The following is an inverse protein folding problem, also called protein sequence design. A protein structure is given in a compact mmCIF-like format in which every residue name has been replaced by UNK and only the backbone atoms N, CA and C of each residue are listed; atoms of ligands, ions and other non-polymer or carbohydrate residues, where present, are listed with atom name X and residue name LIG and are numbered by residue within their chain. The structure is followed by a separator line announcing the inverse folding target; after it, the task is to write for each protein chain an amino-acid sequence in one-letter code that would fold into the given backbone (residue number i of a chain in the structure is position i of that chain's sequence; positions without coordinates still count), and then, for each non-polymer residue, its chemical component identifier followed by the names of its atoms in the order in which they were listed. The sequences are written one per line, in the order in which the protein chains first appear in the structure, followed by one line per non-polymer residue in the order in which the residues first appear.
data_IF_910577704395
#
_entry.id   IF_910577704395
#
_cell.length_a   1.000
_cell.length_b   1.000
_cell.length_c   1.000
_cell.angle_alpha   90.00
_cell.angle_beta   90.00
_cell.angle_gamma   90.00
#
_symmetry.space_group_name_H-M   'P 1'
#
loop_
_entity.id
_entity.type
_entity.pdbx_description
1 polymer ?
#
# COMPACT_ATOMS: atom_id res chain seq x y z
N UNK A 1 35.03 -18.53 -8.75
CA UNK A 1 33.79 -18.33 -8.37
C UNK A 1 33.45 -19.76 -9.30
N UNK A 2 32.75 -20.82 -8.58
CA UNK A 2 32.05 -21.95 -9.32
C UNK A 2 30.57 -21.93 -9.50
N UNK A 3 30.55 -23.20 -10.43
CA UNK A 3 28.99 -23.04 -10.54
C UNK A 3 28.23 -23.74 -9.52
N UNK A 4 28.82 -23.98 -8.82
CA UNK A 4 28.04 -24.54 -7.55
C UNK A 4 27.85 -23.41 -6.35
N UNK A 5 28.48 -22.37 -6.43
CA UNK A 5 28.56 -21.42 -5.87
C UNK A 5 27.60 -20.47 -6.34
N UNK A 6 26.85 -20.46 -7.91
CA UNK A 6 26.23 -19.34 -8.26
C UNK A 6 24.63 -20.30 -8.02
N UNK A 7 24.48 -21.57 -8.26
CA UNK A 7 23.47 -22.34 -7.44
C UNK A 7 23.52 -22.03 -5.77
N UNK A 8 24.04 -22.27 -5.05
CA UNK A 8 23.81 -21.81 -3.91
C UNK A 8 23.39 -20.57 -3.20
N UNK A 9 23.83 -19.98 -3.79
CA UNK A 9 22.81 -18.27 -3.86
C UNK A 9 21.72 -17.92 -4.45
N UNK A 10 21.55 -18.86 -5.55
CA UNK A 10 20.03 -18.71 -6.40
C UNK A 10 18.76 -19.81 -5.19
N UNK A 11 19.44 -21.09 -4.41
CA UNK A 11 18.96 -21.69 -3.81
C UNK A 11 18.18 -20.75 -2.47
N UNK A 12 19.35 -20.21 -2.03
CA UNK A 12 18.96 -19.15 -0.75
C UNK A 12 18.36 -18.21 -0.76
N UNK A 13 18.09 -17.64 -1.83
CA UNK A 13 17.75 -16.74 -2.51
C UNK A 13 16.02 -16.80 -2.36
N UNK A 14 15.61 -18.01 -2.87
CA UNK A 14 14.37 -19.12 -3.23
C UNK A 14 13.46 -19.55 -1.79
N UNK A 15 14.87 -19.67 -0.37
CA UNK A 15 14.06 -20.39 0.87
C UNK A 15 14.24 -19.05 1.78
N UNK A 16 14.64 -18.20 1.31
CA UNK A 16 14.38 -17.15 2.77
C UNK A 16 13.05 -17.00 2.92
N UNK A 17 12.83 -16.81 4.05
CA UNK A 17 11.23 -16.79 4.33
C UNK A 17 10.75 -15.37 3.79
N UNK A 18 9.72 -15.31 3.06
CA UNK A 18 9.21 -13.97 2.52
C UNK A 18 8.81 -12.90 3.48
N UNK A 19 9.57 -12.10 3.47
CA UNK A 19 9.30 -11.13 4.26
C UNK A 19 8.36 -10.32 4.31
N UNK A 20 7.41 -10.67 4.78
CA UNK A 20 5.75 -10.25 4.74
C UNK A 20 5.67 -8.94 5.56
N UNK A 21 4.90 -7.61 5.10
CA UNK A 21 4.72 -6.85 6.02
C UNK A 21 4.10 -6.91 6.85
N UNK A 22 3.92 -6.33 7.90
CA UNK A 22 3.01 -6.03 9.10
C UNK A 22 1.74 -5.76 8.98
N UNK A 23 0.49 -5.97 8.55
CA UNK A 23 -0.40 -5.38 8.07
C UNK A 23 -1.24 -4.89 9.27
N UNK A 24 -1.37 -3.46 9.37
CA UNK A 24 -2.66 -3.30 10.78
C UNK A 24 -3.42 -2.78 9.97
N UNK A 25 -5.04 -2.65 10.44
CA UNK A 25 -5.86 -2.31 9.77
C UNK A 25 -6.57 -1.05 10.60
N UNK A 26 -6.93 -0.02 10.58
CA UNK A 26 -7.82 0.92 11.52
C UNK A 26 -8.74 1.22 11.47
N UNK A 27 -9.78 0.98 12.02
CA UNK A 27 -11.22 0.95 11.52
C UNK A 27 -12.32 1.45 12.88
N UNK A 28 -13.34 1.69 12.74
CA UNK A 28 -14.47 2.27 13.39
C UNK A 28 -15.75 2.25 12.56
N UNK A 29 -17.01 2.03 14.03
CA UNK A 29 -18.07 1.53 13.40
C UNK A 29 -18.68 3.17 13.07
N UNK A 30 -18.25 4.31 13.62
CA UNK A 30 -18.55 5.75 13.38
C UNK A 30 -17.50 6.66 12.59
N UNK A 31 -18.26 7.70 11.32
CA UNK A 31 -17.24 8.31 11.03
C UNK A 31 -16.78 9.58 11.87
N UNK A 32 -15.95 10.63 11.01
CA UNK A 32 -15.29 11.67 12.41
C UNK A 32 -14.40 11.47 13.08
N UNK A 33 -14.13 10.11 13.87
CA UNK A 33 -13.35 9.55 14.89
C UNK A 33 -11.96 9.74 15.12
N UNK A 34 -11.29 9.60 14.22
CA UNK A 34 -9.97 10.67 13.67
C UNK A 34 -9.00 8.84 13.31
N UNK A 35 -9.58 7.79 12.31
CA UNK A 35 -8.80 6.92 11.89
C UNK A 35 -7.99 7.31 10.76
N UNK A 36 -8.25 8.05 10.17
CA UNK A 36 -7.01 8.76 9.40
C UNK A 36 -6.01 9.40 9.71
N UNK A 37 -5.91 10.04 10.48
CA UNK A 37 -5.39 10.68 11.61
C UNK A 37 -4.76 9.76 12.40
N UNK A 38 -5.16 8.64 13.35
CA UNK A 38 -3.80 8.11 13.43
C UNK A 38 -3.24 6.76 12.48
N UNK A 39 -3.89 6.49 11.40
CA UNK A 39 -3.04 6.03 10.37
C UNK A 39 -1.72 6.55 9.78
N UNK A 40 -2.47 8.19 9.19
CA UNK A 40 -1.26 8.85 9.00
C UNK A 40 -0.24 8.97 10.33
N UNK A 41 -0.62 9.68 11.16
CA UNK A 41 0.60 9.64 12.18
C UNK A 41 1.35 8.41 12.76
N UNK A 42 0.47 7.50 12.59
CA UNK A 42 1.16 5.93 13.14
C UNK A 42 2.40 5.93 11.70
N UNK A 43 1.92 5.88 10.76
CA UNK A 43 2.64 5.72 9.93
C UNK A 43 4.06 6.79 9.82
N UNK A 44 4.00 7.74 9.83
CA UNK A 44 5.13 8.93 10.35
C UNK A 44 5.98 8.35 11.32
N UNK A 45 5.05 7.88 12.38
CA UNK A 45 6.30 7.57 13.82
C UNK A 45 6.90 6.21 13.60
N UNK A 46 6.54 5.56 12.29
CA UNK A 46 6.96 4.05 12.37
C UNK A 46 8.19 4.54 11.39
N UNK A 47 7.85 4.88 10.30
CA UNK A 47 8.60 5.39 9.20
C UNK A 47 10.02 6.36 10.04
N UNK A 48 10.05 6.97 11.07
CA UNK A 48 10.65 8.05 12.04
C UNK A 48 11.49 6.61 12.55
N UNK A 49 10.92 5.58 12.83
CA UNK A 49 11.67 4.73 13.46
C UNK A 49 12.43 3.76 12.81
N UNK A 50 12.79 4.01 11.39
CA UNK A 50 13.27 3.59 10.42
C UNK A 50 12.81 2.11 9.89
N UNK A 51 11.09 2.45 9.53
CA UNK A 51 10.39 1.29 9.10
C UNK A 51 9.95 1.88 7.41
N UNK A 52 9.73 0.85 6.62
CA UNK A 52 9.25 0.93 5.31
C UNK A 52 7.87 1.00 5.67
N UNK A 53 7.41 2.00 5.60
CA UNK A 53 5.66 2.38 5.67
C UNK A 53 4.88 2.35 4.46
N UNK A 54 3.71 1.98 3.99
CA UNK A 54 2.99 2.31 2.77
C UNK A 54 1.38 2.17 3.57
N UNK A 55 0.69 3.55 3.32
CA UNK A 55 -0.85 3.49 3.96
C UNK A 55 -1.53 3.36 2.45
N UNK A 56 -2.49 2.22 3.25
CA UNK A 56 -3.37 2.22 1.71
C UNK A 56 -4.95 3.19 2.38
N UNK A 57 -4.69 3.81 1.86
CA UNK A 57 -6.83 4.56 1.90
C UNK A 57 -8.08 3.82 1.35
N UNK A 58 -8.10 2.72 2.16
CA UNK A 58 -9.64 1.98 1.56
C UNK A 58 -10.90 2.72 1.58
N UNK A 59 -10.63 3.85 1.84
CA UNK A 59 -11.78 4.65 1.94
C UNK A 59 -12.02 5.07 0.57
N UNK A 60 -13.01 4.64 -0.61
CA UNK A 60 -13.15 4.41 -1.96
C UNK A 60 -14.21 5.13 -2.23
N UNK A 61 -14.98 6.38 -1.19
CA UNK A 61 -15.17 7.36 -1.84
C UNK A 61 -14.82 8.55 -1.13
N UNK A 62 -14.43 9.10 -0.11
CA UNK A 62 -13.71 10.15 0.52
C UNK A 62 -11.86 9.81 0.80
N UNK A 63 -11.06 10.19 -0.10
CA UNK A 63 -9.96 10.19 0.14
C UNK A 63 -9.16 10.85 0.80
N UNK A 64 -8.60 10.36 2.17
CA UNK A 64 -8.92 11.31 3.11
C UNK A 64 -7.40 11.66 3.65
N UNK A 65 -6.37 11.02 2.88
CA UNK A 65 -5.12 10.38 3.30
C UNK A 65 -4.21 11.85 2.39
N UNK A 66 -4.41 11.68 1.47
CA UNK A 66 -4.03 12.92 0.01
C UNK A 66 -4.46 14.06 0.85
N UNK A 67 -5.49 14.49 1.28
CA UNK A 67 -6.07 15.58 1.85
C UNK A 67 -5.22 16.08 3.03
N UNK A 68 -4.94 15.32 4.10
CA UNK A 68 -4.25 15.74 5.03
C UNK A 68 -3.14 15.67 4.93
N UNK A 69 -2.30 14.99 3.95
CA UNK A 69 -0.93 15.13 3.50
C UNK A 69 -0.80 16.13 2.76
N UNK A 70 -1.71 16.95 2.23
CA UNK A 70 -1.57 18.53 1.26
C UNK A 70 -1.17 17.83 -0.18
N UNK A 71 -1.37 16.52 -0.42
CA UNK A 71 -0.32 16.07 -1.71
C UNK A 71 -1.23 15.42 -3.01
N UNK A 72 -1.52 15.88 -3.86
CA UNK A 72 -2.33 15.01 -5.48
C UNK A 72 -1.36 13.78 -5.51
N UNK A 73 -1.86 12.80 -5.22
CA UNK A 73 -1.49 11.50 -5.79
C UNK A 73 -1.31 11.21 -7.41
N UNK A 74 -0.59 11.19 -8.51
CA UNK A 74 -0.72 10.97 -10.13
C UNK A 74 -1.48 10.27 -10.27
N UNK A 75 -1.21 8.94 -9.48
CA UNK A 75 -2.64 7.77 -10.09
C UNK A 75 -3.36 7.16 -8.17
N UNK A 76 -4.23 6.32 -8.74
CA UNK A 76 -4.90 5.84 -7.82
C UNK A 76 -4.69 4.48 -7.77
N UNK A 77 -5.79 3.29 -7.30
CA UNK A 77 -6.13 2.29 -7.08
C UNK A 77 -6.93 2.10 -8.15
N UNK A 78 -7.96 3.22 -8.84
CA UNK A 78 -8.89 3.10 -9.97
C UNK A 78 -7.96 2.72 -11.17
N UNK A 79 -6.59 3.62 -11.16
CA UNK A 79 -5.72 3.52 -12.40
C UNK A 79 -5.35 2.27 -12.09
N UNK A 80 -4.85 1.15 -11.08
CA UNK A 80 -4.17 0.10 -11.07
C UNK A 80 -5.28 -0.61 -11.53
N UNK A 81 -6.45 -0.62 -11.08
CA UNK A 81 -7.82 -1.97 -11.66
C UNK A 81 -8.23 -1.53 -13.18
N UNK A 82 -8.20 -0.22 -13.49
CA UNK A 82 -8.83 0.11 -14.50
C UNK A 82 -7.93 0.44 -15.56
N UNK A 83 -6.61 1.09 -15.42
CA UNK A 83 -6.13 1.51 -16.70
C UNK A 83 -4.43 1.03 -16.49
N UNK A 84 -4.30 -0.17 -16.15
CA UNK A 84 -3.11 -0.92 -16.41
C UNK A 84 -2.10 -0.55 -16.05
N UNK A 85 -2.07 0.61 -14.65
CA UNK A 85 -1.22 1.00 -14.24
C UNK A 85 -0.82 0.03 -12.85
N UNK A 86 0.84 -0.55 -12.52
CA UNK A 86 1.52 -1.08 -11.60
C UNK A 86 1.20 -0.47 -10.40
N UNK A 87 1.39 -1.46 -9.12
CA UNK A 87 1.38 -1.18 -8.19
C UNK A 87 2.47 -0.01 -7.23
N UNK A 88 3.14 0.42 -8.11
CA UNK A 88 4.51 0.96 -7.98
C UNK A 88 4.27 2.84 -8.48
N UNK A 89 3.91 2.38 -9.54
CA UNK A 89 2.94 3.78 -10.36
C UNK A 89 2.14 4.28 -9.21
N UNK A 90 1.05 3.73 -7.78
CA UNK A 90 0.48 4.12 -7.78
C UNK A 90 0.07 4.43 -6.54
N UNK A 91 1.73 4.40 -6.00
CA UNK A 91 2.34 4.81 -4.91
C UNK A 91 2.95 5.96 -4.47
N UNK A 92 2.43 6.96 -3.64
CA UNK A 92 2.41 8.60 -3.90
C UNK A 92 3.82 8.47 -2.17
N UNK A 93 4.93 8.99 -2.36
CA UNK A 93 5.66 9.94 -1.50
C UNK A 93 5.03 11.14 -0.44
N UNK A 94 5.21 10.79 0.67
CA UNK A 94 4.64 11.05 1.58
C UNK A 94 5.75 12.22 2.57
N UNK A 95 5.20 13.14 3.73
CA UNK A 95 6.42 13.10 4.43
C UNK A 95 7.34 11.81 5.02
N UNK A 96 8.43 11.99 5.84
CA UNK A 96 9.38 11.13 6.17
C UNK A 96 9.32 10.05 5.70
N UNK A 97 9.20 9.75 3.55
CA UNK A 97 9.24 8.62 3.34
C UNK A 97 8.16 7.81 3.20
N UNK A 98 6.95 8.08 3.79
CA UNK A 98 5.81 7.20 4.31
C UNK A 98 5.15 6.76 2.01
N UNK A 99 4.93 5.69 2.29
CA UNK A 99 4.40 5.79 0.97
C UNK A 99 2.74 5.38 0.86
N UNK A 100 1.73 6.28 0.42
CA UNK A 100 0.45 6.00 0.27
C UNK A 100 -0.04 5.62 -0.70
N UNK A 101 -1.04 4.82 -1.04
CA UNK A 101 -2.17 4.43 -2.10
C UNK A 101 -3.40 5.18 -1.69
N UNK A 102 -3.91 6.39 -2.76
CA UNK A 102 -5.31 6.58 -2.90
C UNK A 102 -6.31 5.47 -3.05
N UNK A 103 -6.97 5.79 -2.39
CA UNK A 103 -8.53 4.68 -2.78
C UNK A 103 -9.10 5.47 -3.97
N UNK A 104 -9.00 6.67 -4.66
CA UNK A 104 -9.82 7.54 -5.03
C UNK A 104 -11.03 8.24 -4.53
N UNK A 105 -10.92 9.49 -4.63
CA UNK A 105 -12.10 9.80 -4.65
C UNK A 105 -12.92 9.78 -5.70
N UNK A 106 -14.94 10.00 -5.09
CA UNK A 106 -15.67 9.83 -6.10
C UNK A 106 -15.79 9.21 -7.22
N UNK A 107 -14.91 8.16 -7.07
CA UNK A 107 -15.05 7.48 -8.86
C UNK A 107 -15.96 5.91 -8.24
N UNK A 108 -17.40 6.05 -8.72
CA UNK A 108 -18.22 5.41 -8.30
C UNK A 108 -17.45 4.08 -8.94
N UNK A 109 -17.14 3.55 -9.81
CA UNK A 109 -16.62 1.94 -10.44
C UNK A 109 -15.81 1.60 -9.26
N UNK A 110 -15.61 2.42 -8.43
CA UNK A 110 -15.15 2.08 -7.18
C UNK A 110 -15.69 1.36 -6.12
N UNK A 111 -16.61 1.26 -6.04
CA UNK A 111 -17.87 1.44 -5.08
C UNK A 111 -18.75 -0.07 -5.62
N UNK A 112 -18.70 -0.59 -6.93
CA UNK A 112 -18.82 -1.45 -7.47
C UNK A 112 -17.72 -2.64 -8.30
N UNK A 113 -16.89 -2.66 -7.37
CA UNK A 113 -15.63 -3.92 -8.15
C UNK A 113 -16.56 -5.18 -8.06
N UNK A 114 -16.14 -5.72 -9.41
CA UNK A 114 -16.48 -7.12 -9.86
C UNK A 114 -15.19 -8.44 -8.99
N UNK A 115 -16.21 -9.41 -8.91
CA UNK A 115 -15.12 -10.39 -8.01
C UNK A 115 -13.54 -10.28 -8.31
N UNK A 116 -13.34 -10.55 -10.10
CA UNK A 116 -12.63 -10.61 -10.54
C UNK A 116 -11.55 -9.31 -10.25
N UNK A 117 -11.79 -8.40 -10.35
CA UNK A 117 -11.34 -7.00 -9.51
C UNK A 117 -10.81 -7.21 -8.60
N UNK A 118 -12.04 -7.72 -7.35
CA UNK A 118 -11.33 -8.27 -5.99
C UNK A 118 -10.45 -8.79 -5.80
N UNK A 119 -9.78 -9.98 -6.68
CA UNK A 119 -9.53 -11.50 -6.56
C UNK A 119 -7.93 -10.31 -7.30
N UNK A 120 -8.14 -9.63 -8.49
CA UNK A 120 -6.76 -9.04 -9.16
C UNK A 120 -6.03 -8.05 -8.06
N UNK A 121 -6.80 -7.19 -7.19
CA UNK A 121 -6.68 -6.07 -6.57
C UNK A 121 -5.43 -7.37 -5.31
N UNK A 122 -6.53 -8.08 -4.72
CA UNK A 122 -5.59 -8.94 -3.74
C UNK A 122 -4.40 -9.25 -4.00
N UNK A 123 -4.56 -10.18 -5.25
CA UNK A 123 -2.70 -9.69 -5.69
C UNK A 123 -2.00 -9.60 -5.87
N UNK A 124 -2.43 -8.06 -6.60
CA UNK A 124 -1.62 -6.63 -6.39
C UNK A 124 -0.80 -6.28 -5.10
N UNK A 125 -1.31 -6.22 -4.38
CA UNK A 125 -1.48 -5.97 -2.62
C UNK A 125 -0.40 -6.81 -2.28
N UNK A 126 -0.31 -8.02 -2.55
CA UNK A 126 0.52 -9.04 -2.05
C UNK A 126 2.17 -8.72 -2.29
N UNK A 127 2.32 -7.35 -3.56
CA UNK A 127 3.39 -7.30 -4.21
C UNK A 127 4.10 -6.10 -2.75
N UNK A 128 3.19 -5.68 -1.87
CA UNK A 128 3.44 -4.49 -1.37
C UNK A 128 4.32 -5.01 -0.14
N UNK A 129 4.43 -6.14 0.10
CA UNK A 129 5.32 -7.13 0.67
C UNK A 129 7.06 -6.98 1.06
N UNK A 130 7.13 -6.23 -1.06
CA UNK A 130 7.68 -6.39 -1.17
C UNK A 130 8.79 -4.70 -1.02
N UNK A 131 7.87 -3.62 -0.59
CA UNK A 131 7.55 -1.96 -0.65
C UNK A 131 7.67 -1.59 0.85
N UNK A 132 7.31 -2.41 1.77
CA UNK A 132 7.17 -2.24 3.08
C UNK A 132 7.54 -3.15 4.01
N UNK A 133 7.69 -2.48 5.19
CA UNK A 133 7.58 -3.42 6.52
C UNK A 133 6.28 -3.67 6.89
N UNK A 134 5.37 -1.84 7.02
CA UNK A 134 4.36 -2.27 7.56
C UNK A 134 3.49 -1.69 6.94
N UNK A 135 2.43 -2.41 7.02
CA UNK A 135 0.84 -1.52 6.07
C UNK A 135 0.19 -1.04 6.60
N UNK A 136 -0.73 0.05 6.42
CA UNK A 136 -1.23 0.58 7.55
C UNK A 136 -2.64 0.51 6.67
#
# INVERSE_FOLDING_TARGET
MDQAEKLRELVRGQNAPRQTARVITVTSGKGGVGKSSISVNLGIALSQAGKRVVILDADFGLANVEVMLGIRPKFNLADLIFRGKSLTDIITRGPENIGFISGGSGIQEMNNLTRDQIIYLVQKLTELDQQADVIL
#
